data_IF_423937496027
#
_entry.id   IF_423937496027
#
_cell.length_a   1.000
_cell.length_b   1.000
_cell.length_c   1.000
_cell.angle_alpha   90.00
_cell.angle_beta   90.00
_cell.angle_gamma   90.00
#
_symmetry.space_group_name_H-M   'P 1'
#
loop_
_entity.id
_entity.type
_entity.pdbx_description
1 polymer ?
#
# COMPACT_ATOMS: atom_id res chain seq x y z
N UNK A 1 13.86 -24.77 56.39
CA UNK A 1 14.14 -23.66 56.12
C UNK A 1 14.61 -23.45 54.62
N UNK A 2 15.78 -24.68 54.07
CA UNK A 2 15.92 -25.18 53.02
C UNK A 2 15.20 -25.50 51.85
N UNK A 3 13.52 -26.21 52.26
CA UNK A 3 12.44 -26.74 51.63
C UNK A 3 12.13 -25.64 51.30
N UNK A 4 11.69 -24.96 52.22
CA UNK A 4 10.38 -23.42 52.00
C UNK A 4 10.63 -22.66 50.81
N UNK A 5 12.22 -22.39 51.56
CA UNK A 5 13.04 -21.19 49.95
C UNK A 5 12.96 -21.36 48.83
N UNK A 6 13.50 -23.29 48.77
CA UNK A 6 13.12 -23.86 47.18
C UNK A 6 11.88 -23.51 46.57
N UNK A 7 10.82 -23.78 47.52
CA UNK A 7 9.35 -24.04 47.01
C UNK A 7 9.01 -22.21 46.65
N UNK A 8 9.58 -21.33 47.18
CA UNK A 8 9.52 -20.03 47.15
C UNK A 8 9.79 -19.63 45.81
N UNK A 9 10.97 -20.42 45.57
CA UNK A 9 11.65 -19.96 44.07
C UNK A 9 11.08 -20.15 42.97
N UNK A 10 10.50 -21.56 42.82
CA UNK A 10 9.77 -21.89 42.08
C UNK A 10 8.75 -21.51 41.59
N UNK A 11 7.92 -20.98 42.68
CA UNK A 11 6.66 -20.08 43.23
C UNK A 11 6.60 -18.61 42.09
N UNK A 12 7.86 -18.11 42.40
CA UNK A 12 8.07 -17.08 41.89
C UNK A 12 9.09 -16.69 40.35
N UNK A 13 9.00 -18.28 39.67
CA UNK A 13 9.99 -18.81 38.10
C UNK A 13 8.42 -18.78 37.33
N UNK A 14 7.73 -19.36 38.39
CA UNK A 14 6.21 -19.86 37.42
C UNK A 14 4.93 -18.26 37.10
N UNK A 15 5.56 -17.65 38.22
CA UNK A 15 4.45 -16.45 38.06
C UNK A 15 5.72 -14.97 36.79
N UNK A 16 6.77 -15.56 36.71
CA UNK A 16 7.10 -14.54 35.33
C UNK A 16 6.84 -15.02 34.08
N UNK A 17 5.98 -16.44 34.02
CA UNK A 17 5.80 -16.42 32.26
C UNK A 17 4.25 -15.83 32.36
N UNK A 18 3.54 -15.94 33.00
CA UNK A 18 2.45 -14.91 32.98
C UNK A 18 2.07 -13.66 32.70
N UNK A 19 3.27 -13.06 32.67
CA UNK A 19 3.42 -11.58 32.43
C UNK A 19 3.10 -11.10 30.88
N UNK A 20 3.92 -12.25 29.82
CA UNK A 20 4.10 -12.31 28.50
C UNK A 20 2.98 -12.20 27.72
N UNK A 21 1.85 -12.48 28.23
CA UNK A 21 0.41 -13.17 26.96
C UNK A 21 0.22 -11.79 27.34
N UNK A 22 0.08 -10.70 27.06
CA UNK A 22 -0.39 -9.14 26.82
C UNK A 22 -0.75 -9.11 25.12
N UNK A 23 -2.16 -9.66 25.19
CA UNK A 23 -2.77 -9.02 24.01
C UNK A 23 -2.38 -8.20 23.09
N UNK A 24 -0.85 -7.78 22.28
CA UNK A 24 -1.07 -6.50 22.02
C UNK A 24 -1.63 -6.35 20.30
N UNK A 25 -2.67 -5.28 20.85
CA UNK A 25 -3.21 -4.86 19.95
C UNK A 25 -3.13 -3.17 19.52
N UNK A 26 -3.61 -2.71 18.32
CA UNK A 26 -2.97 -1.48 17.90
C UNK A 26 -3.96 -0.81 16.41
N UNK A 27 -3.67 0.52 17.01
CA UNK A 27 -4.11 1.01 15.45
C UNK A 27 -2.63 1.51 15.05
N UNK A 28 -2.61 1.96 13.65
CA UNK A 28 -1.49 3.07 12.86
C UNK A 28 -2.92 3.54 11.64
N UNK A 29 -2.61 4.43 12.05
CA UNK A 29 -2.26 5.66 10.57
C UNK A 29 -1.12 5.88 10.02
N UNK A 30 -1.33 5.54 8.52
CA UNK A 30 -0.29 5.71 7.80
C UNK A 30 -1.01 6.27 6.49
N UNK A 31 0.38 7.54 5.89
CA UNK A 31 0.23 8.12 5.01
C UNK A 31 1.00 7.99 3.49
N UNK A 32 0.56 7.94 2.17
CA UNK A 32 1.01 7.30 1.02
C UNK A 32 1.47 8.55 0.48
N UNK A 33 2.98 8.43 0.00
CA UNK A 33 3.47 9.79 -1.21
C UNK A 33 3.74 8.66 -2.61
N UNK A 34 3.41 9.02 -3.79
CA UNK A 34 3.83 8.75 -4.54
C UNK A 34 5.00 9.83 -5.36
N UNK A 35 5.98 8.98 -5.75
CA UNK A 35 6.79 9.82 -6.60
C UNK A 35 6.33 10.28 -7.83
N UNK A 36 5.77 11.74 -7.98
CA UNK A 36 5.58 11.70 -9.40
C UNK A 36 6.48 12.74 -10.45
N UNK A 37 6.91 12.18 -11.54
CA UNK A 37 7.95 13.41 -12.30
C UNK A 37 6.51 13.70 -13.36
N UNK A 38 5.79 14.68 -13.23
CA UNK A 38 4.76 15.10 -14.42
C UNK A 38 5.13 16.15 -15.55
N UNK A 39 5.31 15.90 -16.35
CA UNK A 39 5.60 16.44 -17.47
C UNK A 39 4.80 16.38 -18.66
N UNK A 40 4.32 17.97 -18.52
CA UNK A 40 3.38 18.59 -19.82
C UNK A 40 3.70 19.08 -20.52
N UNK A 41 3.31 18.83 -22.12
CA UNK A 41 3.87 19.84 -23.23
C UNK A 41 2.65 20.87 -22.90
N UNK A 42 3.33 21.77 -22.89
CA UNK A 42 2.78 23.07 -22.27
C UNK A 42 2.23 24.30 -23.79
N UNK A 43 2.44 23.62 -24.84
CA UNK A 43 2.30 25.21 -25.49
C UNK A 43 0.65 25.49 -25.77
N UNK A 44 0.30 24.97 -24.52
CA UNK A 44 -0.73 25.75 -24.13
C UNK A 44 -1.89 26.38 -23.26
N UNK A 45 -0.89 26.06 -22.07
CA UNK A 45 -1.46 26.29 -20.53
C UNK A 45 -0.24 27.13 -19.97
N UNK A 46 -1.05 28.31 -19.27
CA UNK A 46 0.02 29.34 -18.69
C UNK A 46 0.32 28.40 -17.67
N UNK A 47 1.67 29.13 -16.70
CA UNK A 47 2.58 28.42 -15.61
C UNK A 47 1.31 28.30 -14.65
N UNK A 48 0.58 29.05 -14.40
CA UNK A 48 -0.41 28.95 -13.28
C UNK A 48 -1.58 27.96 -13.11
N UNK A 49 -1.58 27.54 -14.51
CA UNK A 49 -2.81 26.22 -14.44
C UNK A 49 -1.72 25.24 -14.52
N UNK A 50 -1.07 24.87 -15.18
CA UNK A 50 0.34 24.10 -14.70
C UNK A 50 0.53 23.85 -13.12
N UNK A 51 0.94 24.71 -12.12
CA UNK A 51 1.31 24.28 -11.04
C UNK A 51 -0.22 23.96 -10.17
N UNK A 52 -1.49 24.62 -10.98
CA UNK A 52 -2.44 24.31 -10.47
C UNK A 52 -3.15 22.51 -10.37
N UNK A 53 -2.80 22.62 -11.87
CA UNK A 53 -3.17 20.97 -12.36
C UNK A 53 -1.77 20.06 -11.65
N UNK A 54 -0.91 20.38 -11.58
CA UNK A 54 0.22 19.48 -10.87
C UNK A 54 -0.38 19.40 -9.11
N UNK A 55 -0.66 20.29 -8.42
CA UNK A 55 -0.34 20.31 -7.15
C UNK A 55 -2.35 20.02 -7.08
N UNK A 56 -3.03 19.24 -7.56
CA UNK A 56 -4.45 18.70 -7.55
C UNK A 56 -4.11 17.38 -7.93
N UNK A 57 -3.23 16.99 -8.63
CA UNK A 57 -2.70 15.87 -8.80
C UNK A 57 -2.00 15.32 -7.65
N UNK A 58 -1.23 15.83 -7.09
CA UNK A 58 -0.70 15.89 -6.07
C UNK A 58 -1.34 15.15 -4.90
N UNK A 59 -2.21 15.75 -4.57
CA UNK A 59 -3.48 16.23 -3.80
C UNK A 59 -4.41 14.46 -3.91
N UNK A 60 -4.59 14.20 -5.08
CA UNK A 60 -5.26 12.94 -5.52
C UNK A 60 -4.42 12.01 -4.88
N UNK A 61 -3.43 11.68 -5.50
CA UNK A 61 -2.26 10.68 -4.80
C UNK A 61 -2.12 10.60 -3.58
N UNK A 62 -2.21 11.52 -2.93
CA UNK A 62 -1.88 11.68 -1.52
C UNK A 62 -3.11 10.41 -0.72
N UNK A 63 -2.80 9.22 -0.19
CA UNK A 63 -3.78 8.55 0.40
C UNK A 63 -3.56 8.34 2.11
N UNK A 64 -4.12 8.57 2.82
CA UNK A 64 -4.18 7.99 4.26
C UNK A 64 -5.07 6.20 4.55
N UNK A 65 -4.38 5.51 4.96
CA UNK A 65 -4.59 4.16 5.20
C UNK A 65 -4.74 3.96 7.32
N UNK A 66 -5.56 2.76 7.32
CA UNK A 66 -5.38 2.23 8.90
C UNK A 66 -4.93 1.14 8.96
N UNK A 67 -4.46 1.00 10.10
CA UNK A 67 -4.27 -0.08 10.30
C UNK A 67 -4.01 -1.03 10.98
N UNK A 68 -5.61 -1.66 11.39
CA UNK A 68 -5.87 -2.42 12.96
C UNK A 68 -4.88 -3.37 12.88
N UNK A 69 -4.66 -4.28 14.26
CA UNK A 69 -3.41 -5.23 14.23
C UNK A 69 -3.69 -5.71 15.68
N UNK A 70 -3.51 -7.27 15.78
CA UNK A 70 -3.35 -7.82 16.72
C UNK A 70 -1.80 -8.34 16.93
N UNK A 71 -1.70 -9.63 17.33
CA UNK A 71 0.22 -10.11 17.27
C UNK A 71 0.22 -11.07 16.39
N UNK A 72 -1.35 -11.32 15.76
CA UNK A 72 -1.44 -12.66 14.48
C UNK A 72 -1.83 -12.02 13.34
N UNK A 73 -2.98 -11.11 13.44
CA UNK A 73 -3.84 -10.81 12.38
C UNK A 73 -3.70 -9.02 12.35
N UNK A 74 -4.09 -8.35 11.02
CA UNK A 74 -3.96 -7.10 10.42
C UNK A 74 -5.49 -6.69 9.67
N UNK A 75 -5.88 -5.67 9.63
CA UNK A 75 -6.76 -5.26 8.64
C UNK A 75 -6.04 -4.14 8.21
N UNK A 76 -5.41 -4.13 6.74
CA UNK A 76 -5.36 -3.13 6.31
C UNK A 76 -6.82 -2.05 5.24
N UNK A 77 -6.87 -0.64 5.40
CA UNK A 77 -7.82 -0.19 4.62
C UNK A 77 -7.70 1.37 4.36
N UNK A 78 -7.98 1.66 3.47
CA UNK A 78 -7.67 2.99 2.94
C UNK A 78 -8.57 3.68 3.68
N UNK A 79 -8.48 5.08 4.48
CA UNK A 79 -9.20 5.88 5.13
C UNK A 79 -10.46 6.85 4.53
N UNK A 80 -11.57 6.52 4.96
CA UNK A 80 -12.74 7.36 4.48
C UNK A 80 -12.71 8.34 4.12
N UNK A 81 -12.02 9.82 3.57
CA UNK A 81 -11.74 10.99 3.75
C UNK A 81 -13.31 11.53 2.86
N UNK A 82 -14.41 11.83 3.78
CA UNK A 82 -15.46 12.71 3.26
C UNK A 82 -14.99 13.85 2.84
N UNK A 83 -14.35 14.67 2.84
CA UNK A 83 -13.36 15.91 2.45
C UNK A 83 -12.65 15.48 0.31
N UNK A 84 -13.24 14.37 -0.06
CA UNK A 84 -12.73 14.13 -1.09
C UNK A 84 -13.64 14.02 -1.91
N UNK A 85 -14.51 15.05 -3.04
CA UNK A 85 -15.14 14.87 -4.17
C UNK A 85 -14.92 13.29 -5.08
N UNK A 86 -15.54 12.23 -4.82
CA UNK A 86 -15.65 11.38 -5.69
C UNK A 86 -15.65 11.78 -6.92
N UNK A 87 -14.73 12.16 -7.87
CA UNK A 87 -15.08 12.61 -9.35
C UNK A 87 -15.08 14.09 -9.57
N UNK A 88 -13.95 14.29 -9.39
CA UNK A 88 -13.55 15.80 -9.80
C UNK A 88 -13.63 16.17 -11.34
N UNK A 89 -14.51 15.93 -12.00
CA UNK A 89 -14.87 16.50 -13.31
C UNK A 89 -15.09 18.03 -13.29
N UNK A 90 -13.78 18.33 -13.45
CA UNK A 90 -13.66 19.54 -14.06
C UNK A 90 -13.23 19.55 -15.69
N UNK A 91 -13.94 19.71 -16.21
CA UNK A 91 -13.39 20.03 -17.60
C UNK A 91 -13.47 18.68 -18.82
N UNK A 92 -14.12 17.85 -17.70
CA UNK A 92 -14.39 16.51 -19.05
C UNK A 92 -13.44 15.69 -19.10
N UNK A 93 -12.66 15.74 -18.19
CA UNK A 93 -11.60 14.58 -17.53
C UNK A 93 -11.46 13.90 -16.74
N UNK A 94 -12.18 12.66 -17.19
CA UNK A 94 -12.46 11.93 -15.94
C UNK A 94 -11.12 10.83 -15.87
N UNK A 95 -9.86 11.08 -14.58
CA UNK A 95 -8.71 10.64 -13.96
C UNK A 95 -9.72 9.16 -13.89
N UNK A 96 -9.24 7.55 -14.47
CA UNK A 96 -9.68 6.74 -14.08
C UNK A 96 -8.02 6.61 -13.57
N UNK A 97 -7.56 6.00 -12.30
CA UNK A 97 -6.71 5.28 -11.40
C UNK A 97 -7.07 4.33 -11.51
N UNK A 98 -6.95 3.19 -12.39
CA UNK A 98 -6.82 1.58 -12.29
C UNK A 98 -5.63 1.45 -11.36
N UNK A 99 -6.56 0.68 -10.15
CA UNK A 99 -5.80 0.19 -8.79
C UNK A 99 -6.05 0.94 -7.74
N UNK A 100 -6.25 0.06 -6.37
CA UNK A 100 -7.09 0.31 -5.32
C UNK A 100 -7.91 1.25 -5.37
N UNK A 101 -9.41 0.17 -5.71
CA UNK A 101 -10.40 1.36 -5.37
C UNK A 101 -10.70 1.36 -4.05
N UNK A 102 -11.55 2.85 -3.97
CA UNK A 102 -11.81 3.53 -2.53
C UNK A 102 -12.93 1.83 -1.90
N UNK A 103 -12.09 1.17 -0.91
CA UNK A 103 -12.58 0.05 -0.35
C UNK A 103 -11.73 -1.18 0.12
N UNK A 104 -10.49 -1.38 -0.73
CA UNK A 104 -9.80 -2.03 -0.83
C UNK A 104 -9.88 -2.69 1.10
N UNK A 105 -10.08 -3.54 0.99
CA UNK A 105 -9.58 -4.54 2.77
C UNK A 105 -8.56 -5.44 2.41
N UNK A 106 -7.61 -5.13 2.92
CA UNK A 106 -6.45 -6.55 3.25
C UNK A 106 -6.28 -6.84 4.76
N UNK A 107 -6.81 -8.33 4.45
CA UNK A 107 -6.88 -8.95 5.63
C UNK A 107 -5.54 -9.88 5.43
N UNK A 108 -4.48 -9.26 6.83
CA UNK A 108 -3.34 -10.42 6.99
C UNK A 108 -3.46 -11.36 7.80
N UNK A 109 -3.01 -12.85 7.93
CA UNK A 109 -2.81 -14.06 9.03
C UNK A 109 -1.22 -14.18 9.14
N UNK A 110 -0.62 -13.82 9.61
CA UNK A 110 0.77 -14.14 9.95
C UNK A 110 1.12 -15.51 10.72
N UNK A 111 0.19 -15.73 11.07
CA UNK A 111 0.10 -17.51 11.71
C UNK A 111 -0.46 -18.56 10.70
N UNK A 112 -1.35 -17.98 9.77
CA UNK A 112 -1.42 -18.93 9.18
C UNK A 112 -0.88 -18.51 7.67
N UNK A 113 -0.04 -17.74 7.68
CA UNK A 113 0.50 -17.40 6.60
C UNK A 113 -0.08 -17.35 5.00
N UNK A 114 -1.57 -16.27 5.19
CA UNK A 114 -2.16 -15.86 4.64
C UNK A 114 -2.66 -14.39 4.47
N UNK A 115 -2.98 -14.34 2.84
CA UNK A 115 -3.96 -12.76 3.38
C UNK A 115 -5.37 -13.26 2.86
N UNK A 116 -6.22 -12.01 2.62
CA UNK A 116 -7.45 -12.10 1.98
C UNK A 116 -7.61 -10.55 1.50
N UNK A 117 -7.85 -10.01 0.27
CA UNK A 117 -7.88 -8.65 -0.32
C UNK A 117 -8.82 -9.03 -0.85
N UNK A 118 -10.11 -7.38 -0.29
CA UNK A 118 -11.60 -7.28 -0.85
C UNK A 118 -10.82 -6.03 -1.91
N UNK A 119 -10.99 -6.12 -3.09
CA UNK A 119 -10.65 -5.08 -4.28
C UNK A 119 -12.41 -5.00 -5.26
N UNK A 120 -12.18 -3.63 -5.66
CA UNK A 120 -13.34 -3.54 -6.29
C UNK A 120 -12.02 -3.17 -7.66
N UNK A 121 -12.72 -4.24 -8.71
CA UNK A 121 -12.38 -3.61 -10.02
C UNK A 121 -13.30 -3.26 -11.22
N UNK A 122 -13.42 -1.83 -11.63
CA UNK A 122 -14.83 -1.71 -12.39
C UNK A 122 -15.86 -1.70 -11.45
N UNK A 123 -16.15 -1.89 -10.45
CA UNK A 123 -17.18 -1.85 -10.03
C UNK A 123 -17.86 -3.62 -9.80
N UNK A 124 -16.59 -4.40 -9.95
CA UNK A 124 -16.78 -6.12 -9.44
C UNK A 124 -15.66 -6.53 -8.26
N UNK A 125 -16.88 -6.75 -7.35
CA UNK A 125 -16.00 -6.94 -5.97
C UNK A 125 -15.47 -8.07 -6.75
N UNK A 126 -13.88 -8.54 -6.02
CA UNK A 126 -13.07 -9.85 -6.13
C UNK A 126 -12.42 -10.11 -4.63
N UNK A 127 -12.39 -11.21 -4.07
CA UNK A 127 -11.96 -11.36 -3.23
C UNK A 127 -10.43 -12.39 -3.46
N UNK A 128 -9.48 -12.27 -3.32
CA UNK A 128 -8.05 -12.34 -3.32
C UNK A 128 -7.60 -13.12 -2.05
N UNK A 129 -7.54 -14.24 -2.34
CA UNK A 129 -7.05 -14.96 -0.95
C UNK A 129 -6.06 -15.78 -2.01
N UNK A 130 -4.68 -15.76 -1.06
CA UNK A 130 -3.51 -16.35 -1.36
C UNK A 130 -2.27 -16.36 -0.13
N UNK A 131 -1.27 -17.46 -0.12
CA UNK A 131 -0.02 -17.24 0.58
C UNK A 131 0.69 -15.73 0.50
N UNK A 132 0.90 -15.32 2.00
CA UNK A 132 2.12 -14.26 2.23
C UNK A 132 2.88 -14.64 1.91
N UNK A 133 3.84 -13.53 0.91
CA UNK A 133 5.21 -13.43 0.21
C UNK A 133 5.81 -13.57 1.44
N UNK A 134 7.44 -13.75 2.25
CA UNK A 134 8.15 -13.71 3.21
C UNK A 134 9.15 -13.09 2.53
N UNK A 135 9.57 -11.81 2.58
CA UNK A 135 10.50 -10.93 2.10
C UNK A 135 11.95 -11.39 2.62
N UNK A 136 12.65 -11.65 2.11
CA UNK A 136 13.98 -12.00 2.54
C UNK A 136 14.31 -10.55 2.90
N UNK A 137 14.11 -10.11 4.13
CA UNK A 137 14.84 -8.41 5.04
C UNK A 137 16.00 -8.85 5.46
N UNK A 138 16.88 -8.09 4.65
CA UNK A 138 18.47 -7.81 5.45
C UNK A 138 18.62 -6.66 6.40
N UNK A 139 18.77 -7.04 8.02
CA UNK A 139 18.50 -5.66 8.98
C UNK A 139 19.69 -5.15 8.86
N UNK A 140 19.82 -4.08 9.22
CA UNK A 140 20.80 -2.62 9.08
C UNK A 140 21.11 -2.52 10.36
N UNK A 141 22.20 -2.15 10.78
CA UNK A 141 22.46 -1.09 11.60
C UNK A 141 21.82 0.21 11.86
N UNK A 142 21.72 1.06 10.43
CA UNK A 142 20.72 2.26 10.78
C UNK A 142 20.25 2.84 11.40
N UNK A 143 19.88 3.42 12.33
CA UNK A 143 18.77 3.62 12.75
C UNK A 143 18.43 5.56 13.08
N UNK A 144 16.60 5.78 12.69
CA UNK A 144 16.26 6.81 12.85
C UNK A 144 15.55 6.86 13.83
N UNK A 145 14.47 8.03 14.35
CA UNK A 145 13.35 8.16 14.94
C UNK A 145 12.11 8.77 13.75
N UNK A 146 11.13 8.03 14.62
CA UNK A 146 9.98 8.35 13.94
C UNK A 146 8.78 8.42 15.11
N UNK A 147 8.45 9.74 14.96
CA UNK A 147 7.98 10.24 16.38
C UNK A 147 8.59 10.08 17.59
N UNK A 148 7.66 9.33 18.24
CA UNK A 148 8.89 9.01 19.60
C UNK A 148 9.52 7.42 19.78
N UNK A 149 9.34 7.17 18.87
CA UNK A 149 9.97 5.32 18.29
C UNK A 149 11.06 5.42 17.23
N UNK A 150 12.04 4.45 18.18
CA UNK A 150 13.80 4.39 17.77
C UNK A 150 13.28 3.42 16.80
N UNK A 151 13.38 3.53 15.25
CA UNK A 151 13.11 2.88 14.21
C UNK A 151 14.80 2.49 13.87
N UNK A 152 15.05 0.78 13.52
CA UNK A 152 15.97 0.91 12.78
C UNK A 152 15.88 -0.15 11.25
N UNK A 153 16.69 -0.14 10.42
CA UNK A 153 16.66 0.26 9.01
C UNK A 153 16.51 -1.58 8.49
N UNK A 154 15.81 -1.92 7.53
CA UNK A 154 15.79 -3.08 6.85
C UNK A 154 15.85 -3.20 5.12
N UNK A 155 16.54 -3.73 4.71
CA UNK A 155 16.27 -3.63 2.90
C UNK A 155 16.18 -5.11 2.45
N UNK A 156 15.13 -4.98 1.22
CA UNK A 156 14.86 -6.27 0.22
C UNK A 156 15.46 -6.14 -0.72
N UNK A 157 15.73 -6.53 -2.22
CA UNK A 157 15.34 -6.43 -3.50
C UNK A 157 14.47 -7.49 -4.26
N UNK A 158 13.48 -6.76 -4.85
CA UNK A 158 12.83 -7.57 -5.76
C UNK A 158 13.04 -7.53 -7.42
N UNK A 159 12.23 -8.80 -7.90
CA UNK A 159 12.53 -8.21 -9.61
C UNK A 159 10.83 -7.20 -10.09
N UNK A 160 10.95 -6.07 -10.38
CA UNK A 160 9.66 -5.63 -10.64
C UNK A 160 9.77 -5.28 -12.47
N UNK A 161 8.50 -5.40 -12.91
CA UNK A 161 8.16 -5.06 -14.40
C UNK A 161 8.10 -4.13 -14.12
N UNK A 162 8.81 -3.54 -14.97
CA UNK A 162 8.92 -1.47 -15.37
C UNK A 162 8.23 -1.98 -16.60
N UNK A 163 6.89 -1.35 -16.77
CA UNK A 163 6.02 -1.17 -17.18
C UNK A 163 6.11 0.10 -17.51
N UNK A 164 6.94 0.31 -18.71
CA UNK A 164 7.15 2.10 -19.27
C UNK A 164 6.03 2.56 -19.18
N UNK A 165 6.18 4.24 -18.60
CA UNK A 165 5.31 5.45 -18.56
C UNK A 165 4.10 4.60 -18.51
N UNK A 166 3.22 5.11 -17.76
CA UNK A 166 1.67 5.41 -18.11
C UNK A 166 1.15 6.71 -19.09
N UNK A 167 1.31 6.55 -20.18
CA UNK A 167 1.03 7.33 -21.56
C UNK A 167 -0.05 7.31 -21.48
N UNK A 168 -0.45 8.50 -20.61
CA UNK A 168 -2.10 9.41 -21.22
C UNK A 168 -1.67 10.39 -22.21
N UNK A 169 -1.56 9.95 -23.79
CA UNK A 169 -1.51 10.42 -24.93
C UNK A 169 -2.93 10.64 -25.75
N UNK A 170 -3.07 11.55 -25.20
CA UNK A 170 -4.45 12.52 -25.88
C UNK A 170 -4.09 13.00 -27.30
N UNK A 171 -4.13 12.03 -28.02
CA UNK A 171 -3.52 11.93 -29.40
C UNK A 171 -2.20 12.20 -29.74
N UNK A 172 -0.99 11.08 -30.00
CA UNK A 172 0.04 10.90 -30.77
C UNK A 172 -0.57 9.76 -31.89
N UNK A 173 0.15 10.29 -33.28
CA UNK A 173 -0.26 9.63 -34.50
C UNK A 173 1.26 8.64 -34.95
N UNK A 174 2.09 8.47 -33.55
CA UNK A 174 3.17 7.80 -33.95
C UNK A 174 3.16 6.73 -33.62
N UNK A 175 3.19 5.41 -34.36
CA UNK A 175 3.23 4.17 -34.22
C UNK A 175 4.13 3.52 -32.41
N UNK A 176 3.35 3.04 -32.06
CA UNK A 176 3.36 2.81 -30.41
C UNK A 176 4.17 1.45 -30.66
N UNK A 177 5.62 1.18 -30.68
CA UNK A 177 5.85 -0.02 -30.67
C UNK A 177 5.39 -0.60 -28.55
N UNK A 178 5.07 -1.90 -28.89
CA UNK A 178 5.01 -2.16 -27.74
C UNK A 178 5.94 -1.83 -26.57
N UNK A 179 5.39 -1.23 -25.03
CA UNK A 179 6.61 -0.67 -24.66
C UNK A 179 7.06 -2.49 -24.49
N UNK A 180 8.30 -2.45 -24.54
CA UNK A 180 9.27 -3.88 -23.64
C UNK A 180 9.45 -3.49 -22.37
N UNK A 181 8.46 -4.46 -21.36
CA UNK A 181 8.52 -4.66 -19.79
C UNK A 181 9.81 -5.29 -19.83
N UNK A 182 10.70 -4.59 -19.34
CA UNK A 182 12.28 -5.03 -18.68
C UNK A 182 11.51 -5.40 -17.29
N UNK A 183 12.29 -6.57 -16.73
CA UNK A 183 12.27 -6.35 -15.36
C UNK A 183 13.71 -6.04 -14.50
N UNK A 184 13.66 -4.51 -13.83
CA UNK A 184 14.70 -4.27 -13.03
C UNK A 184 14.52 -4.39 -11.56
N UNK A 185 15.54 -4.62 -11.20
CA UNK A 185 15.92 -4.73 -9.64
C UNK A 185 15.43 -3.71 -8.57
N UNK A 186 14.16 -3.37 -8.05
CA UNK A 186 13.88 -2.78 -6.89
C UNK A 186 14.52 -2.78 -5.58
N UNK A 187 15.11 -1.93 -4.89
CA UNK A 187 15.24 -1.92 -3.35
C UNK A 187 14.16 -1.33 -2.80
N UNK A 188 13.63 -2.38 -2.24
CA UNK A 188 12.80 -1.51 -0.63
C UNK A 188 12.78 -1.35 0.36
N UNK A 189 12.96 -0.40 1.16
CA UNK A 189 13.64 0.17 2.33
C UNK A 189 12.78 0.15 3.45
N UNK A 190 12.31 -0.25 4.45
CA UNK A 190 11.72 -0.06 5.65
C UNK A 190 11.83 0.04 6.64
N UNK A 191 11.41 0.95 7.92
CA UNK A 191 12.03 1.43 9.13
C UNK A 191 10.90 0.39 9.75
N UNK A 192 11.15 -0.08 11.33
CA UNK A 192 10.78 -0.76 12.14
C UNK A 192 10.85 -0.38 13.41
N UNK A 193 9.86 -0.51 14.31
CA UNK A 193 10.50 -0.60 15.95
C UNK A 193 10.34 -1.59 16.99
N UNK A 194 11.07 -2.02 17.04
CA UNK A 194 10.90 -3.24 18.34
C UNK A 194 10.07 -2.91 19.41
N UNK A 195 9.94 -1.72 19.80
CA UNK A 195 9.44 -1.13 20.58
C UNK A 195 7.58 -1.77 20.80
N UNK A 196 7.70 -1.96 19.30
CA UNK A 196 6.04 -2.54 19.20
C UNK A 196 6.31 -3.88 18.36
N UNK A 197 6.35 -4.80 19.25
CA UNK A 197 6.89 -5.95 18.81
C UNK A 197 5.99 -6.87 18.08
N UNK A 198 4.72 -6.75 17.11
CA UNK A 198 4.25 -6.66 16.25
C UNK A 198 4.57 -6.63 14.51
N UNK A 199 4.76 -8.18 13.61
CA UNK A 199 5.07 -8.40 12.50
C UNK A 199 4.47 -7.81 11.31
N UNK A 200 3.63 -6.41 11.64
CA UNK A 200 2.73 -6.11 10.47
C UNK A 200 3.70 -4.82 9.99
N UNK A 201 2.65 -4.60 9.07
CA UNK A 201 3.03 -3.42 8.41
C UNK A 201 2.16 -2.89 7.68
N UNK A 202 2.31 -1.57 6.41
CA UNK A 202 1.50 -0.98 5.82
C UNK A 202 1.30 -1.70 4.62
N UNK A 203 0.18 -2.53 3.46
CA UNK A 203 -0.44 -3.11 2.27
C UNK A 203 0.69 -4.66 2.82
N UNK A 204 1.34 -4.86 1.74
CA UNK A 204 1.23 -6.40 1.93
C UNK A 204 3.52 -6.49 2.68
N UNK A 205 3.34 -5.54 3.07
CA UNK A 205 4.84 -5.40 4.04
C UNK A 205 4.67 -6.08 5.37
N UNK A 206 5.70 -7.19 5.77
CA UNK A 206 5.74 -8.07 7.08
C UNK A 206 6.65 -8.39 7.36
N UNK A 207 6.80 -9.16 8.53
CA UNK A 207 7.54 -10.13 8.70
C UNK A 207 9.17 -9.55 9.36
N UNK A 208 9.14 -8.53 9.52
CA UNK A 208 10.40 -7.71 10.55
C UNK A 208 9.34 -7.76 12.22
N UNK A 209 10.82 -7.91 12.92
CA UNK A 209 10.99 -8.20 14.11
C UNK A 209 9.96 -7.13 15.13
N UNK A 210 9.55 -6.22 15.11
CA UNK A 210 8.72 -5.04 14.98
C UNK A 210 7.65 -4.29 13.99
N UNK A 211 6.68 -3.13 14.38
CA UNK A 211 6.14 -3.08 13.62
C UNK A 211 6.42 -1.88 12.77
N UNK A 212 6.60 -2.15 11.32
CA UNK A 212 6.78 -1.43 10.36
C UNK A 212 6.31 -0.14 10.22
N UNK A 213 6.92 1.46 10.39
CA UNK A 213 7.25 2.72 10.82
C UNK A 213 6.56 3.71 9.45
N UNK A 214 7.82 3.37 8.18
CA UNK A 214 7.87 3.47 7.11
C UNK A 214 8.74 2.50 6.10
N UNK A 215 7.85 2.67 5.04
CA UNK A 215 8.92 1.72 3.86
C UNK A 215 8.24 2.21 2.72
N UNK A 216 9.29 2.64 1.94
CA UNK A 216 9.73 3.01 0.38
C UNK A 216 10.32 2.19 -0.72
N UNK A 217 9.52 1.97 -2.18
CA UNK A 217 10.24 1.34 -2.91
C UNK A 217 11.16 2.19 -4.12
N UNK A 218 11.10 3.53 -3.40
CA UNK A 218 11.35 4.27 -4.48
C UNK A 218 10.80 4.97 -5.33
N UNK A 219 9.43 4.16 -6.01
CA UNK A 219 8.37 4.98 -6.43
C UNK A 219 7.70 6.16 -5.54
N UNK A 220 6.98 4.66 -4.16
CA UNK A 220 5.96 5.35 -2.90
C UNK A 220 6.88 5.30 -2.16
N UNK A 221 6.52 5.88 -1.15
CA UNK A 221 6.70 5.73 0.38
C UNK A 221 5.38 5.63 1.19
N UNK A 222 5.22 4.99 2.01
CA UNK A 222 4.03 4.94 3.39
C UNK A 222 5.01 4.88 4.62
N UNK A 223 4.30 6.32 5.09
CA UNK A 223 4.70 6.18 6.11
C UNK A 223 3.51 5.93 7.65
N UNK A 224 4.16 6.28 8.75
CA UNK A 224 3.01 5.98 9.94
C UNK A 224 2.80 7.41 10.44
N UNK A 225 1.83 8.10 10.43
CA UNK A 225 1.58 9.72 11.09
C UNK A 225 1.09 9.01 12.66
N UNK A 226 0.50 8.25 13.30
CA UNK A 226 -0.39 8.60 14.32
C UNK A 226 0.22 6.81 14.42
N UNK A 227 0.02 5.98 15.38
CA UNK A 227 -0.15 4.81 16.65
C UNK A 227 -0.67 5.01 17.88
N UNK A 228 -2.12 4.26 17.99
CA UNK A 228 -2.72 4.17 19.35
C UNK A 228 -2.62 2.30 19.72
N UNK A 229 -1.67 2.49 21.00
CA UNK A 229 -1.54 0.68 21.54
C UNK A 229 -2.97 0.68 22.35
N UNK A 230 -3.83 -0.63 22.57
CA UNK A 230 -5.36 -0.98 23.39
C UNK A 230 -6.05 0.37 23.24
N UNK A 231 -6.38 0.79 21.96
CA UNK A 231 -7.54 1.64 21.42
C UNK A 231 -8.19 1.63 22.30
N UNK A 232 -9.28 2.12 22.98
CA UNK A 232 -10.29 2.54 24.08
C UNK A 232 -11.55 1.63 23.21
N UNK A 233 -11.95 2.30 22.18
CA UNK A 233 -12.63 1.42 20.96
C UNK A 233 -12.62 0.35 20.37
N UNK A 234 -11.69 0.15 20.48
CA UNK A 234 -10.98 -1.56 20.20
C UNK A 234 -10.47 -1.24 19.20
N UNK A 235 -10.18 -2.38 18.04
CA UNK A 235 -9.84 -2.91 16.68
C UNK A 235 -10.99 -3.50 16.00
N UNK A 236 -10.73 -3.06 14.89
CA UNK A 236 -11.22 -4.04 13.58
C UNK A 236 -10.46 -5.20 12.47
N UNK A 237 -10.42 -6.28 13.04
CA UNK A 237 -9.58 -7.26 11.91
C UNK A 237 -10.21 -8.31 11.40
N UNK A 238 -11.58 -7.56 10.88
CA UNK A 238 -12.36 -9.07 10.55
C UNK A 238 -11.73 -9.06 9.10
N UNK A 239 -11.51 -10.67 9.00
CA UNK A 239 -11.77 -10.75 7.50
C UNK A 239 -12.51 -10.61 6.41
N UNK A 240 -12.55 -9.71 5.34
CA UNK A 240 -13.46 -9.88 4.27
C UNK A 240 -13.68 -11.14 3.59
N UNK A 241 -15.41 -11.06 3.20
CA UNK A 241 -15.86 -11.89 2.84
C UNK A 241 -16.30 -11.93 1.48
N UNK A 242 -16.60 -10.63 1.26
CA UNK A 242 -17.29 -10.07 -0.30
C UNK A 242 -16.59 -10.41 -1.56
N UNK A 243 -17.47 -10.57 -2.39
CA UNK A 243 -16.70 -10.79 -3.57
C UNK A 243 -16.37 -12.56 -4.55
N UNK A 244 -15.75 -12.29 -6.02
CA UNK A 244 -15.55 -13.32 -6.26
C UNK A 244 -14.20 -13.99 -5.64
N UNK A 245 -13.82 -15.19 -5.07
CA UNK A 245 -12.97 -15.43 -4.77
C UNK A 245 -11.94 -16.12 -5.96
N UNK A 246 -10.55 -15.81 -5.81
CA UNK A 246 -10.02 -16.15 -7.23
C UNK A 246 -8.19 -15.99 -6.41
N UNK A 247 -7.42 -16.50 -7.05
CA UNK A 247 -6.05 -16.58 -6.81
C UNK A 247 -5.40 -14.86 -6.69
N UNK A 248 -4.39 -14.77 -6.25
CA UNK A 248 -3.60 -13.26 -6.99
C UNK A 248 -3.44 -13.15 -8.49
N UNK A 249 -2.79 -14.31 -8.96
CA UNK A 249 -2.32 -14.34 -10.24
C UNK A 249 -3.71 -15.04 -11.31
N UNK A 250 -5.06 -15.07 -10.82
CA UNK A 250 -6.27 -15.18 -11.39
C UNK A 250 -6.87 -13.64 -11.60
N UNK A 251 -6.45 -12.84 -10.64
CA UNK A 251 -6.70 -11.09 -10.43
C UNK A 251 -6.21 -10.44 -11.39
N UNK A 252 -4.10 -10.54 -11.37
CA UNK A 252 -3.68 -9.89 -12.18
C UNK A 252 -3.76 -10.53 -13.90
N UNK A 253 -4.38 -11.57 -13.98
CA UNK A 253 -4.88 -11.83 -15.81
C UNK A 253 -6.25 -11.34 -16.03
N UNK A 254 -6.94 -10.96 -15.17
CA UNK A 254 -8.17 -10.62 -14.87
C UNK A 254 -8.47 -8.66 -15.41
N UNK A 255 -6.96 -8.05 -14.40
CA UNK A 255 -6.76 -7.02 -14.36
C UNK A 255 -6.02 -6.38 -15.95
N UNK A 256 -5.09 -7.39 -16.27
CA UNK A 256 -4.41 -7.40 -17.63
C UNK A 256 -5.51 -7.48 -18.63
N UNK A 257 -6.37 -8.04 -19.05
CA UNK A 257 -7.64 -8.15 -19.74
C UNK A 257 -8.05 -6.81 -19.66
N UNK A 258 -9.13 -6.34 -18.83
CA UNK A 258 -9.35 -5.47 -18.53
C UNK A 258 -8.66 -4.13 -18.61
N UNK A 259 -7.38 -4.30 -18.35
CA UNK A 259 -6.56 -2.58 -19.10
C UNK A 259 -6.36 -2.72 -20.69
N UNK A 260 -6.00 -4.03 -21.08
CA UNK A 260 -6.05 -4.17 -22.82
C UNK A 260 -7.50 -3.78 -23.25
N UNK A 261 -8.77 -4.59 -22.93
CA UNK A 261 -10.22 -3.61 -23.42
C UNK A 261 -10.39 -2.46 -23.27
N UNK A 262 -9.94 -1.58 -22.20
CA UNK A 262 -10.13 -0.16 -21.74
C UNK A 262 -9.18 0.64 -23.02
N UNK A 263 -7.47 -0.04 -23.26
CA UNK A 263 -7.10 0.44 -24.23
C UNK A 263 -7.26 0.92 -25.86
N UNK A 264 -7.84 -0.58 -26.02
CA UNK A 264 -8.71 -0.52 -27.76
C UNK A 264 -9.87 0.08 -27.33
N UNK A 265 -10.80 0.33 -26.88
CA UNK A 265 -11.62 1.27 -26.47
C UNK A 265 -11.38 2.59 -26.29
N UNK A 266 -10.20 2.81 -26.04
CA UNK A 266 -10.04 4.00 -25.90
C UNK A 266 -8.89 5.16 -27.14
N UNK A 267 -8.35 3.44 -27.77
CA UNK A 267 -8.06 4.04 -29.30
C UNK A 267 -8.78 3.96 -30.11
N UNK A 268 -10.01 2.96 -29.95
CA UNK A 268 -10.97 3.14 -31.07
C UNK A 268 -12.15 4.87 -30.96
N UNK A 269 -12.13 4.74 -30.06
CA UNK A 269 -13.17 6.56 -29.76
C UNK A 269 -12.04 7.68 -30.29
N UNK A 270 -10.88 7.76 -30.51
CA UNK A 270 -9.61 8.54 -31.09
C UNK A 270 -9.97 8.94 -32.61
N UNK A 271 -11.01 8.40 -33.02
CA UNK A 271 -11.19 8.78 -34.88
C UNK A 271 -11.73 10.28 -34.87
N UNK A 272 -12.23 11.04 -33.87
CA UNK A 272 -12.57 11.93 -34.47
C UNK A 272 -12.23 13.32 -33.26
N UNK A 273 -11.33 14.59 -34.14
CA UNK A 273 -10.56 15.29 -33.41
C UNK A 273 -10.61 15.92 -32.38
N UNK A 274 -9.78 16.13 -31.48
CA UNK A 274 -9.94 16.67 -30.67
C UNK A 274 -8.03 17.46 -29.72
N UNK A 275 -8.28 18.30 -29.13
CA UNK A 275 -6.92 19.26 -28.40
C UNK A 275 -6.44 17.91 -28.16
N UNK A 276 -4.69 17.96 -28.38
CA UNK A 276 -3.52 17.27 -27.20
C UNK A 276 -3.50 17.85 -26.46
N UNK A 277 -3.38 16.97 -25.20
CA UNK A 277 -2.75 17.47 -24.05
C UNK A 277 -2.18 15.75 -23.13
N UNK A 278 -0.96 16.05 -23.56
CA UNK A 278 0.43 14.68 -23.10
C UNK A 278 0.28 15.41 -21.66
N UNK A 279 0.03 13.88 -20.76
CA UNK A 279 0.48 13.90 -18.58
C UNK A 279 1.58 12.59 -19.14
N UNK A 280 2.58 12.60 -18.79
CA UNK A 280 4.11 12.03 -18.11
C UNK A 280 3.71 11.55 -16.71
N UNK A 281 3.32 10.06 -16.71
CA UNK A 281 3.46 10.40 -15.22
C UNK A 281 4.63 8.94 -15.28
N UNK A 282 5.96 9.55 -14.35
CA UNK A 282 6.99 8.26 -13.91
C UNK A 282 6.78 8.19 -12.56
N UNK A 283 6.27 6.97 -12.18
CA UNK A 283 6.50 6.50 -10.95
C UNK A 283 7.41 4.84 -10.73
#
# INVERSE_FOLDING_TARGET
MKTILSSILIISLLFTNLILSQDFKGKATYKSQRKMNIEMDSTHMNDEMQKQMIAMLKKQFEKEYTLDFNNEESLYKEAINLDKPTGASSGGMEIIVAGNGAGDLLYKNLKENRYANQSDLFGKIFLIQDGLEKPEWTLEKETKNIGQYTCFKATYKRMVKETGMMRMSVNSKEDTEEPEVKEVAQTVTAWYTIQIPVKHGPGNYSGLPGLILEVSDGSETIFCSKVVINPKDGIDVEEPKKGKKVSQKEFETVMEKKMKEMDEQFNSNRRDGGDNIEIRIQG
#
